data_IF_611278488207
#
_entry.id   IF_611278488207
#
_cell.length_a   1.000
_cell.length_b   1.000
_cell.length_c   1.000
_cell.angle_alpha   90.00
_cell.angle_beta   90.00
_cell.angle_gamma   90.00
#
_symmetry.space_group_name_H-M   'P 1'
#
loop_
_entity.id
_entity.type
_entity.pdbx_description
1 polymer ?
#
# COMPACT_ATOMS: atom_id res chain seq x y z
N UNK A 1 9.31 14.29 4.82
CA UNK A 1 8.34 15.04 5.05
C UNK A 1 6.88 14.70 4.39
N UNK A 2 5.72 14.89 4.67
CA UNK A 2 4.28 14.80 4.22
C UNK A 2 4.37 15.82 2.92
N UNK A 3 4.64 15.54 1.92
CA UNK A 3 4.49 16.25 0.58
C UNK A 3 2.65 16.80 0.83
N UNK A 4 2.12 17.78 0.86
CA UNK A 4 0.43 17.81 0.67
C UNK A 4 -0.12 17.71 -0.78
N UNK A 5 0.79 17.67 -1.54
CA UNK A 5 0.54 17.84 -3.16
C UNK A 5 0.53 16.42 -3.31
N UNK A 6 0.68 15.44 -2.87
CA UNK A 6 0.32 14.19 -3.25
C UNK A 6 -1.16 13.58 -2.10
N UNK A 7 -1.97 13.47 -2.66
CA UNK A 7 -3.55 12.49 -2.61
C UNK A 7 -3.14 11.43 -1.45
N UNK A 8 -4.13 11.60 -0.15
CA UNK A 8 -3.49 10.91 0.75
C UNK A 8 -5.22 10.10 0.61
N UNK A 9 -5.19 8.98 0.45
CA UNK A 9 -6.33 7.64 1.24
C UNK A 9 -6.29 7.11 2.08
N UNK A 10 -7.13 7.25 3.22
CA UNK A 10 -7.08 6.01 4.26
C UNK A 10 -8.14 4.72 3.99
N UNK A 11 -6.99 3.78 3.83
CA UNK A 11 -7.60 2.63 3.77
C UNK A 11 -9.09 2.03 5.05
N UNK A 12 -9.79 1.62 4.14
CA UNK A 12 -11.68 1.32 5.16
C UNK A 12 -11.61 0.29 5.01
N UNK A 13 -10.45 -1.01 4.53
CA UNK A 13 -10.37 -2.28 5.38
C UNK A 13 -9.11 -3.00 4.82
N UNK A 14 -8.47 -3.96 5.86
CA UNK A 14 -7.86 -4.72 5.36
C UNK A 14 -7.90 -6.04 5.88
N UNK A 15 -7.36 -7.30 4.75
CA UNK A 15 -8.33 -8.35 5.17
C UNK A 15 -7.28 -9.13 4.67
N UNK A 16 -6.76 -10.52 5.38
CA UNK A 16 -6.10 -11.40 4.61
C UNK A 16 -6.78 -12.61 4.39
N UNK A 17 -6.85 -13.44 3.11
CA UNK A 17 -7.15 -14.65 2.31
C UNK A 17 -6.38 -15.06 1.33
N UNK A 18 -6.16 -16.63 1.13
CA UNK A 18 -5.07 -17.33 0.68
C UNK A 18 -4.00 -16.94 0.29
N UNK A 19 -3.67 -16.25 1.27
CA UNK A 19 -1.79 -15.39 1.05
C UNK A 19 -1.31 -13.98 0.99
N UNK A 20 -2.77 -13.81 0.72
CA UNK A 20 -2.88 -12.70 0.23
C UNK A 20 -3.51 -11.26 1.18
N UNK A 21 -2.91 -10.37 1.59
CA UNK A 21 -3.68 -9.42 1.99
C UNK A 21 -4.20 -8.22 1.38
N UNK A 22 -5.52 -8.16 0.98
CA UNK A 22 -5.58 -7.16 0.20
C UNK A 22 -6.18 -5.84 1.35
N UNK A 23 -5.81 -4.63 1.09
CA UNK A 23 -5.71 -3.33 1.48
C UNK A 23 -7.10 -2.39 0.58
N UNK A 24 -8.47 -2.39 1.23
CA UNK A 24 -8.98 -1.73 0.42
C UNK A 24 -9.25 0.05 0.70
N UNK A 25 -9.32 0.83 -0.39
CA UNK A 25 -9.17 2.00 0.13
C UNK A 25 -11.15 2.52 -0.38
N UNK A 26 -11.47 4.03 -0.30
CA UNK A 26 -12.49 4.52 -0.53
C UNK A 26 -13.15 3.83 -1.76
N UNK A 27 -14.08 3.84 -2.17
CA UNK A 27 -14.49 3.91 -3.92
C UNK A 27 -14.66 5.00 -4.47
N UNK A 28 -14.27 6.33 -3.90
CA UNK A 28 -14.40 7.12 -4.12
C UNK A 28 -12.43 8.28 -4.36
N UNK A 29 -12.22 7.18 -3.89
CA UNK A 29 -10.72 7.55 -4.25
C UNK A 29 -10.11 7.34 -6.26
N UNK A 30 -10.25 8.61 -6.47
CA UNK A 30 -9.65 8.92 -7.95
C UNK A 30 -8.04 8.15 -8.36
N UNK A 31 -7.82 7.10 -8.70
CA UNK A 31 -6.24 6.70 -8.83
C UNK A 31 -6.54 6.39 -10.86
N UNK A 32 -5.24 7.37 -10.91
CA UNK A 32 -4.72 7.53 -12.49
C UNK A 32 -3.37 6.63 -12.68
N UNK A 33 -3.18 6.59 -13.70
CA UNK A 33 -2.17 5.44 -14.01
C UNK A 33 -0.92 6.57 -14.14
N UNK A 34 -0.13 6.19 -13.42
CA UNK A 34 1.61 7.10 -13.42
C UNK A 34 1.43 7.92 -11.94
N UNK A 35 -0.01 8.43 -11.37
CA UNK A 35 0.52 8.58 -10.23
C UNK A 35 0.51 8.20 -8.67
N UNK A 36 1.26 9.19 -8.11
CA UNK A 36 1.62 9.46 -6.86
C UNK A 36 0.48 9.56 -5.63
N UNK A 37 0.53 8.15 -4.63
CA UNK A 37 -0.44 8.32 -3.49
C UNK A 37 0.29 7.96 -2.08
N UNK A 38 -0.47 8.45 -1.26
CA UNK A 38 -0.28 7.81 -0.17
C UNK A 38 -1.48 7.30 0.32
N UNK A 39 -1.15 5.80 0.96
CA UNK A 39 -1.98 4.83 1.73
C UNK A 39 -1.72 4.84 2.81
N UNK A 40 -2.99 5.43 3.74
CA UNK A 40 -2.62 5.35 5.43
C UNK A 40 -3.36 4.05 5.71
N UNK A 41 -2.50 3.23 6.44
CA UNK A 41 -3.18 2.24 7.05
C UNK A 41 -4.16 2.39 8.58
N UNK A 42 -5.01 3.24 8.46
CA UNK A 42 -5.51 3.74 10.13
C UNK A 42 -6.69 2.70 10.66
N UNK A 43 -6.63 1.14 10.11
CA UNK A 43 -7.91 0.16 10.34
C UNK A 43 -6.68 -0.13 11.37
N UNK A 44 -8.28 -1.41 12.14
CA UNK A 44 -7.10 -2.71 12.75
C UNK A 44 -6.63 -3.69 11.26
N UNK A 45 -5.32 -4.10 11.66
CA UNK A 45 -4.45 -4.98 10.91
C UNK A 45 -4.60 -6.58 11.37
N UNK A 46 -5.31 -7.21 10.47
CA UNK A 46 -5.55 -8.61 11.17
C UNK A 46 -4.23 -9.35 11.11
N UNK A 47 -4.58 -10.46 11.89
CA UNK A 47 -3.40 -11.53 12.49
C UNK A 47 -2.97 -12.04 10.84
N UNK A 48 -2.00 -12.64 10.64
CA UNK A 48 -1.40 -13.69 9.33
C UNK A 48 -1.28 -12.46 8.63
N UNK A 49 -0.81 -11.24 8.55
CA UNK A 49 -0.57 -10.82 7.30
C UNK A 49 0.81 -10.47 6.68
N UNK A 50 1.83 -11.37 7.84
CA UNK A 50 3.27 -11.10 7.51
C UNK A 50 3.50 -12.16 6.48
N UNK A 51 4.74 -11.98 5.49
CA UNK A 51 4.59 -12.71 4.17
C UNK A 51 4.24 -12.49 3.30
N UNK A 52 2.72 -12.65 3.35
CA UNK A 52 1.40 -12.35 2.03
C UNK A 52 2.19 -11.05 1.22
N UNK A 53 1.31 -11.57 0.33
CA UNK A 53 1.51 -10.78 -0.72
C UNK A 53 0.66 -9.55 -0.52
N UNK A 54 1.01 -8.52 -0.74
CA UNK A 54 -0.13 -7.31 -0.79
C UNK A 54 -0.78 -6.63 -1.93
N UNK A 55 -2.24 -6.83 -1.97
CA UNK A 55 -2.80 -6.06 -2.93
C UNK A 55 -3.69 -4.88 -3.05
N UNK A 56 -3.72 -3.81 -3.56
CA UNK A 56 -4.80 -2.36 -3.31
C UNK A 56 -5.84 -2.48 -3.94
N UNK A 57 -6.74 -2.41 -3.55
CA UNK A 57 -8.11 -2.23 -4.36
C UNK A 57 -9.22 -0.60 -3.85
N UNK A 58 -9.65 -0.10 -4.84
CA UNK A 58 -10.81 0.77 -4.65
C UNK A 58 -11.89 0.41 -5.02
N UNK A 59 -12.02 -0.82 -5.78
CA UNK A 59 -13.29 -1.60 -6.34
C UNK A 59 -13.12 -1.37 -7.91
N UNK A 60 -12.35 -0.45 -8.36
CA UNK A 60 -12.37 0.03 -9.71
C UNK A 60 -10.79 -0.35 -10.32
N UNK A 61 -9.89 0.21 -9.86
CA UNK A 61 -8.59 0.10 -9.75
C UNK A 61 -8.05 -0.66 -8.59
N UNK A 62 -7.14 -1.79 -9.28
CA UNK A 62 -6.92 -3.12 -8.42
C UNK A 62 -5.49 -3.45 -8.91
N UNK A 63 -4.16 -3.40 -8.21
CA UNK A 63 -3.19 -3.64 -8.62
C UNK A 63 -2.46 -4.12 -7.19
N UNK A 64 -1.70 -5.58 -7.52
CA UNK A 64 -0.42 -5.58 -6.41
C UNK A 64 0.69 -4.66 -6.22
N UNK A 65 0.86 -4.60 -4.80
CA UNK A 65 1.76 -3.99 -4.22
C UNK A 65 3.57 -4.39 -4.40
N UNK A 66 4.11 -3.90 -5.38
CA UNK A 66 5.34 -4.31 -5.94
C UNK A 66 6.70 -3.63 -5.49
N UNK A 67 7.75 -4.39 -5.14
CA UNK A 67 9.09 -3.36 -5.10
C UNK A 67 9.39 -2.51 -6.36
N UNK A 68 10.75 -1.61 -5.93
CA UNK A 68 10.95 -1.11 -7.41
C UNK A 68 11.86 -2.04 -8.51
N UNK A 69 12.02 -3.70 -7.91
CA UNK A 69 12.67 -4.48 -8.84
C UNK A 69 11.40 -5.70 -9.50
N UNK A 70 9.93 -4.93 -9.19
CA UNK A 70 8.95 -5.49 -9.72
C UNK A 70 8.58 -7.10 -9.25
N UNK A 71 9.22 -7.37 -7.34
CA UNK A 71 9.09 -8.08 -6.81
C UNK A 71 7.68 -7.69 -5.94
N UNK A 72 6.75 -8.52 -5.61
CA UNK A 72 5.69 -8.46 -5.06
C UNK A 72 6.22 -8.24 -3.40
N UNK A 73 5.90 -7.12 -2.98
CA UNK A 73 5.48 -6.59 -1.29
C UNK A 73 5.05 -7.52 -0.17
N UNK A 74 6.34 -8.07 0.09
CA UNK A 74 5.59 -9.35 1.59
C UNK A 74 6.54 -8.53 2.50
N UNK A 75 5.60 -7.71 3.31
CA UNK A 75 5.61 -6.63 4.66
C UNK A 75 6.32 -7.79 5.89
N UNK A 76 7.15 -7.26 6.64
CA UNK A 76 6.85 -7.60 8.00
C UNK A 76 7.07 -7.05 9.10
N UNK A 77 6.35 -7.35 10.06
CA UNK A 77 4.62 -7.31 9.96
C UNK A 77 4.15 -5.82 10.24
N UNK A 78 2.97 -5.95 8.82
CA UNK A 78 1.53 -4.79 8.71
C UNK A 78 1.48 -3.92 10.22
N UNK A 79 1.63 -2.54 10.10
CA UNK A 79 1.40 -1.81 11.27
C UNK A 79 0.57 -1.09 11.00
N UNK A 80 -0.32 -1.13 12.05
CA UNK A 80 -1.15 0.36 11.85
C UNK A 80 -0.65 1.98 12.08
N UNK A 81 -1.51 2.87 11.64
CA UNK A 81 -0.46 4.14 10.98
C UNK A 81 0.56 4.02 10.57
N UNK A 82 0.64 2.98 9.69
CA UNK A 82 1.58 2.89 8.44
C UNK A 82 1.10 3.75 7.18
N UNK A 83 1.81 4.49 6.44
CA UNK A 83 1.69 4.73 5.42
C UNK A 83 2.68 4.46 4.48
N UNK A 84 2.08 4.10 3.48
CA UNK A 84 2.64 3.64 2.06
C UNK A 84 2.70 4.25 0.97
N UNK A 85 3.41 4.80 0.41
CA UNK A 85 3.90 5.77 -0.53
C UNK A 85 3.95 5.03 -1.75
N UNK A 86 2.98 4.91 -2.87
CA UNK A 86 3.15 4.17 -4.12
C UNK A 86 2.87 4.71 -5.13
N UNK A 87 3.26 4.79 -6.42
CA UNK A 87 2.71 5.23 -7.55
C UNK A 87 1.78 3.81 -8.64
N UNK A 88 0.57 4.06 -8.94
CA UNK A 88 -0.23 3.07 -9.59
C UNK A 88 0.65 2.99 -11.21
N UNK A 89 1.03 2.13 -11.92
CA UNK A 89 1.03 1.44 -13.01
C UNK A 89 0.02 0.50 -13.94
N UNK A 90 -0.64 0.79 -14.68
CA UNK A 90 -1.56 0.39 -15.61
C UNK A 90 -0.87 -0.82 -16.10
N UNK A 91 -0.11 -0.86 -16.20
CA UNK A 91 0.65 -1.74 -17.79
C UNK A 91 1.99 -2.87 -17.18
N UNK A 92 1.79 -3.67 -16.82
CA UNK A 92 0.74 -4.40 -15.81
C UNK A 92 0.53 -3.71 -14.79
N UNK A 93 -0.61 -3.25 -14.17
CA UNK A 93 -1.40 -2.96 -13.21
C UNK A 93 -0.99 -3.25 -11.65
N UNK A 94 0.02 -2.41 -10.93
CA UNK A 94 0.34 -2.73 -10.15
C UNK A 94 0.75 -1.47 -9.19
N UNK A 95 0.99 -1.14 -8.09
CA UNK A 95 1.38 -0.27 -7.36
C UNK A 95 3.03 -0.62 -6.96
N UNK A 96 3.79 0.79 -7.53
CA UNK A 96 5.14 0.35 -7.05
C UNK A 96 5.15 1.34 -5.87
N UNK A 97 6.16 0.38 -4.69
CA UNK A 97 6.55 1.14 -3.69
C UNK A 97 7.55 2.47 -4.30
N UNK A 98 7.30 3.68 -3.22
CA UNK A 98 8.14 4.52 -3.32
C UNK A 98 8.85 4.58 -1.98
N UNK A 99 7.98 4.41 -1.01
CA UNK A 99 8.00 4.79 0.51
C UNK A 99 7.41 4.27 1.73
N UNK A 100 7.74 3.73 3.12
CA UNK A 100 7.41 3.86 4.27
C UNK A 100 7.49 4.94 4.74
N UNK A 101 6.46 4.80 5.70
CA UNK A 101 6.57 5.94 6.70
C UNK A 101 5.51 5.03 7.75
N UNK A 102 6.04 5.05 8.94
CA UNK A 102 5.47 3.95 9.87
C UNK A 102 5.97 5.03 11.24
N UNK A 103 5.76 4.62 12.45
CA UNK A 103 5.56 5.28 13.75
C UNK A 103 7.47 5.53 14.41
N UNK A 104 8.34 4.10 13.70
CA UNK A 104 9.91 4.75 13.87
C UNK A 104 10.28 3.59 12.90
N UNK A 105 10.24 4.02 11.60
CA UNK A 105 11.63 3.42 10.38
C UNK A 105 12.84 3.82 10.96
N UNK A 106 13.58 3.46 12.02
CA UNK A 106 15.05 3.69 11.68
C UNK A 106 15.18 3.63 10.28
N UNK A 107 16.42 4.20 9.82
CA UNK A 107 16.67 4.41 8.37
C UNK A 107 17.78 2.89 8.33
N UNK A 108 17.63 1.76 7.65
CA UNK A 108 18.73 0.91 7.47
C UNK A 108 19.49 1.24 6.47
N UNK A 109 20.05 1.84 6.29
CA UNK A 109 21.44 1.85 4.92
C UNK A 109 21.50 0.76 5.34
N UNK A 110 21.72 0.27 3.73
CA UNK A 110 22.40 -1.15 3.30
C UNK A 110 22.98 -0.91 2.46
#
# INVERSE_FOLDING_TARGET
MIDPCIPRYRATTVATTGGVTTITLPATAEIENGQIIDVLLATAIPDGTDGTQITITNGTVTGDLMNGNGNYLRPYPLTSRTVIRCQYLSDPSHFQIIQFFGRKFRRVCV
#
